data_IF_383511617871
#
_entry.id   IF_383511617871
#
_cell.length_a   1.000
_cell.length_b   1.000
_cell.length_c   1.000
_cell.angle_alpha   90.00
_cell.angle_beta   90.00
_cell.angle_gamma   90.00
#
_symmetry.space_group_name_H-M   'P 1'
#
loop_
_entity.id
_entity.type
_entity.pdbx_description
1 polymer ?
#
# COMPACT_ATOMS: atom_id res chain seq x y z
N UNK A 1 22.52 -1.89 -23.29
CA UNK A 1 22.64 -0.67 -22.73
C UNK A 1 23.55 -0.54 -21.80
N UNK A 2 24.25 0.59 -21.70
CA UNK A 2 24.70 0.59 -19.59
C UNK A 2 24.27 2.22 -19.45
N UNK A 3 23.14 2.44 -18.55
CA UNK A 3 23.10 3.68 -18.41
C UNK A 3 23.95 4.26 -17.04
N UNK A 4 24.18 4.75 -17.81
CA UNK A 4 25.82 5.84 -16.63
C UNK A 4 24.83 6.93 -15.83
N UNK A 5 24.68 6.96 -14.41
CA UNK A 5 24.25 7.46 -13.77
C UNK A 5 25.45 8.46 -12.69
N UNK A 6 25.35 9.64 -12.84
CA UNK A 6 26.85 10.29 -12.13
C UNK A 6 25.57 11.11 -10.94
N UNK A 7 26.57 10.31 -9.80
CA UNK A 7 26.16 10.20 -8.58
C UNK A 7 25.89 12.18 -7.65
N UNK A 8 27.01 12.45 -8.91
CA UNK A 8 27.31 13.97 -8.12
C UNK A 8 26.49 14.66 -8.44
N UNK A 9 25.44 14.66 -9.31
CA UNK A 9 25.02 15.84 -9.97
C UNK A 9 23.30 15.84 -8.60
N UNK A 10 23.38 14.76 -7.82
CA UNK A 10 22.37 14.26 -6.73
C UNK A 10 22.52 14.27 -5.47
N UNK A 11 24.22 15.13 -5.52
CA UNK A 11 24.49 15.36 -4.01
C UNK A 11 25.39 16.88 -3.56
N UNK A 12 24.59 17.48 -2.63
CA UNK A 12 25.69 18.91 -2.16
C UNK A 12 26.90 18.04 -1.70
N UNK A 13 27.25 17.12 -0.99
CA UNK A 13 28.87 16.59 -0.70
C UNK A 13 28.92 15.61 -1.32
N UNK A 14 30.15 15.30 -1.84
CA UNK A 14 30.78 14.22 -2.51
C UNK A 14 30.83 12.38 -1.31
N UNK A 15 29.46 12.45 -0.57
CA UNK A 15 29.40 11.54 0.23
C UNK A 15 28.04 10.66 0.12
N UNK A 16 28.60 9.57 -0.20
CA UNK A 16 27.47 8.48 -0.64
C UNK A 16 28.10 7.04 -0.22
N UNK A 17 27.41 5.60 0.52
CA UNK A 17 27.67 4.80 1.00
C UNK A 17 27.31 3.73 -0.33
N UNK A 18 28.48 3.10 -0.75
CA UNK A 18 28.09 2.12 -1.30
C UNK A 18 27.92 0.63 -0.85
N UNK A 19 26.75 0.06 -0.92
CA UNK A 19 26.28 -1.70 -0.58
C UNK A 19 27.15 -2.28 -1.06
N UNK A 20 27.61 -3.41 -0.39
CA UNK A 20 28.09 -4.41 -0.91
C UNK A 20 27.10 -5.82 -0.39
N UNK A 21 27.39 -7.11 -1.60
CA UNK A 21 26.65 -8.57 -0.97
C UNK A 21 28.01 -8.95 -0.61
N UNK A 22 27.70 -10.69 0.08
CA UNK A 22 28.60 -11.73 0.53
C UNK A 22 29.70 -11.47 -0.26
N UNK A 23 29.82 -11.36 -1.69
CA UNK A 23 30.59 -11.39 -2.35
C UNK A 23 31.22 -9.76 -3.43
N UNK A 24 31.72 -9.41 -2.23
CA UNK A 24 31.77 -8.09 -2.38
C UNK A 24 31.46 -7.06 -3.61
N UNK A 25 30.28 -7.95 -4.26
CA UNK A 25 29.45 -7.25 -5.23
C UNK A 25 29.09 -5.65 -5.10
N UNK A 26 28.94 -4.60 -5.16
CA UNK A 26 28.39 -3.49 -5.56
C UNK A 26 26.70 -3.75 -5.75
N UNK A 27 25.99 -3.55 -4.62
CA UNK A 27 24.45 -3.87 -5.01
C UNK A 27 23.52 -2.85 -4.74
N UNK A 28 23.97 -1.68 -3.92
CA UNK A 28 23.31 -0.13 -3.83
C UNK A 28 24.38 1.07 -3.57
N UNK A 29 23.34 1.81 -3.73
CA UNK A 29 23.89 3.19 -3.43
C UNK A 29 22.92 4.17 -2.25
N UNK A 30 23.78 4.19 -0.88
CA UNK A 30 22.60 4.80 0.04
C UNK A 30 23.22 6.45 -0.65
N UNK A 31 22.51 7.44 -0.46
CA UNK A 31 22.49 9.03 -0.14
C UNK A 31 21.41 9.32 1.17
N UNK A 32 22.12 9.87 2.46
CA UNK A 32 21.28 10.71 2.94
C UNK A 32 20.48 11.72 2.84
N UNK A 33 19.07 11.69 3.01
CA UNK A 33 18.37 12.59 2.73
C UNK A 33 18.65 13.95 2.62
N UNK A 34 19.56 14.13 3.75
CA UNK A 34 20.20 15.62 4.21
C UNK A 34 21.19 16.47 3.40
N UNK A 35 21.75 15.35 2.61
CA UNK A 35 22.77 15.36 1.27
C UNK A 35 22.46 15.66 0.26
N UNK A 36 21.14 15.36 -0.11
CA UNK A 36 20.41 15.37 -1.42
C UNK A 36 20.40 17.22 -2.06
N UNK A 37 20.76 16.93 -3.34
CA UNK A 37 20.78 18.22 -3.87
C UNK A 37 19.17 19.15 -4.20
N UNK A 38 18.87 20.23 -3.41
CA UNK A 38 17.48 20.51 -3.47
C UNK A 38 16.97 20.36 -4.69
N UNK A 39 17.39 21.37 -5.86
CA UNK A 39 17.08 21.47 -6.86
C UNK A 39 16.76 20.18 -7.99
N UNK A 40 17.45 19.05 -7.28
CA UNK A 40 17.38 17.55 -8.02
C UNK A 40 16.62 17.01 -7.45
N UNK A 41 15.77 17.55 -6.13
CA UNK A 41 15.32 15.89 -5.35
C UNK A 41 13.93 15.39 -6.45
N UNK A 42 12.99 16.18 -7.07
CA UNK A 42 12.27 15.65 -8.19
C UNK A 42 12.74 14.85 -9.10
N UNK A 43 14.05 15.18 -9.88
CA UNK A 43 14.64 14.03 -10.17
C UNK A 43 15.08 13.08 -9.99
N UNK A 44 15.61 13.10 -8.69
CA UNK A 44 16.02 11.89 -7.96
C UNK A 44 14.88 11.26 -7.22
N UNK A 45 13.87 11.66 -6.91
CA UNK A 45 12.79 11.17 -6.84
C UNK A 45 12.01 10.24 -7.49
N UNK A 46 11.89 10.78 -9.33
CA UNK A 46 11.79 10.12 -10.40
C UNK A 46 12.35 9.15 -10.83
N UNK A 47 13.83 9.00 -10.56
CA UNK A 47 14.91 7.97 -10.51
C UNK A 47 14.77 6.81 -9.34
N UNK A 48 14.24 6.86 -8.79
CA UNK A 48 14.04 6.25 -7.25
C UNK A 48 12.83 5.58 -7.42
N UNK A 49 11.53 6.21 -8.35
CA UNK A 49 10.41 5.79 -8.43
C UNK A 49 10.43 4.54 -9.96
N UNK A 50 11.25 4.81 -11.13
CA UNK A 50 11.57 3.96 -12.51
C UNK A 50 12.42 2.84 -11.85
N UNK A 51 13.52 3.13 -10.98
CA UNK A 51 14.43 1.96 -10.63
C UNK A 51 13.65 0.96 -9.82
N UNK A 52 12.45 1.34 -8.77
CA UNK A 52 12.25 0.56 -7.37
C UNK A 52 10.63 0.54 -8.09
N UNK A 53 9.92 0.80 -9.17
CA UNK A 53 8.72 0.21 -10.36
C UNK A 53 8.73 -0.93 -10.08
N UNK A 54 8.27 -1.93 -9.36
CA UNK A 54 8.03 -3.11 -9.53
C UNK A 54 6.36 -3.03 -10.31
N UNK A 55 6.27 -3.65 -11.42
CA UNK A 55 4.83 -3.68 -12.48
C UNK A 55 4.21 -4.76 -12.00
N UNK A 56 2.59 -4.11 -12.08
CA UNK A 56 1.46 -4.92 -11.16
C UNK A 56 1.77 -6.36 -11.42
N UNK A 57 1.87 -6.54 -12.59
CA UNK A 57 2.34 -8.57 -12.58
C UNK A 57 3.24 -9.14 -12.11
N UNK A 58 3.71 -7.85 -11.44
CA UNK A 58 5.64 -8.91 -10.86
C UNK A 58 5.06 -8.84 -9.20
N UNK A 59 3.84 -7.78 -9.00
CA UNK A 59 3.42 -7.41 -7.21
C UNK A 59 2.90 -9.09 -6.74
N UNK A 60 3.54 -8.93 -5.85
CA UNK A 60 2.89 -10.23 -4.81
C UNK A 60 0.88 -9.45 -4.55
N UNK A 61 0.68 -10.29 -4.11
CA UNK A 61 -0.93 -10.04 -3.86
C UNK A 61 -0.63 -8.86 -2.51
N UNK A 62 0.55 -9.14 -1.41
CA UNK A 62 0.18 -8.09 -0.68
C UNK A 62 0.79 -6.81 -0.70
N UNK A 63 1.40 -6.91 -1.82
CA UNK A 63 2.32 -5.49 -2.66
C UNK A 63 1.13 -4.57 -3.17
N UNK A 64 0.34 -5.43 -3.97
CA UNK A 64 -1.03 -4.60 -4.46
C UNK A 64 -1.65 -4.33 -3.34
N UNK A 65 -2.18 -5.06 -2.36
CA UNK A 65 -2.80 -4.61 -1.67
C UNK A 65 -2.72 -3.16 -0.78
N UNK A 66 -1.47 -3.30 -0.47
CA UNK A 66 -0.75 -1.91 -0.08
C UNK A 66 -0.20 -0.43 -1.24
N UNK A 67 -0.40 -1.28 -2.31
CA UNK A 67 -0.75 -0.17 -3.46
C UNK A 67 -2.04 0.40 -3.41
N UNK A 68 -3.13 -0.07 -3.38
CA UNK A 68 -4.23 -0.09 -3.78
C UNK A 68 -5.28 0.52 -2.12
N UNK A 69 -4.52 0.44 -1.15
CA UNK A 69 -5.33 0.97 0.17
C UNK A 69 -5.39 2.10 0.46
N UNK A 70 -4.53 3.47 -0.10
CA UNK A 70 -4.93 4.85 -0.05
C UNK A 70 -6.24 4.83 -0.76
N UNK A 71 -6.51 4.18 -1.91
CA UNK A 71 -7.55 4.64 -2.54
C UNK A 71 -8.76 3.75 -1.91
N UNK A 72 -8.85 2.50 -1.22
CA UNK A 72 -9.62 1.77 -0.42
C UNK A 72 -10.01 2.39 0.92
N UNK A 73 -9.20 3.25 1.47
CA UNK A 73 -9.70 4.13 2.61
C UNK A 73 -10.34 5.48 1.96
N UNK A 74 -9.96 6.29 0.86
CA UNK A 74 -10.83 6.90 -0.32
C UNK A 74 -11.98 6.50 -0.20
N UNK A 75 -12.37 5.57 -1.10
CA UNK A 75 -13.75 5.38 -1.28
C UNK A 75 -14.57 4.35 0.25
N UNK A 76 -13.92 4.32 0.76
CA UNK A 76 -14.65 4.10 2.75
C UNK A 76 -15.05 4.87 3.18
N UNK A 77 -14.33 5.99 2.91
CA UNK A 77 -14.40 7.52 3.77
C UNK A 77 -15.85 8.14 2.97
N UNK A 78 -15.77 8.20 1.52
CA UNK A 78 -16.45 8.47 0.69
C UNK A 78 -18.20 7.96 0.75
N UNK A 79 -18.22 6.32 1.05
CA UNK A 79 -19.58 5.83 1.48
C UNK A 79 -19.70 5.86 2.77
N UNK A 80 -19.30 6.47 3.62
CA UNK A 80 -19.42 6.81 4.50
C UNK A 80 -20.25 8.06 4.97
N UNK A 81 -19.55 9.37 4.39
CA UNK A 81 -19.97 10.48 4.21
C UNK A 81 -21.49 10.06 3.15
N UNK A 82 -21.84 9.19 2.26
CA UNK A 82 -23.26 9.38 1.72
C UNK A 82 -23.98 8.37 2.52
N UNK A 83 -23.73 7.75 3.50
CA UNK A 83 -24.52 7.15 4.60
C UNK A 83 -24.26 5.32 4.03
N UNK A 84 -23.49 5.35 3.14
CA UNK A 84 -23.50 3.92 2.97
C UNK A 84 -22.79 3.22 3.99
N UNK A 85 -22.82 1.70 3.88
CA UNK A 85 -22.03 0.56 4.90
C UNK A 85 -20.64 0.44 4.40
N UNK A 86 -19.47 0.14 4.42
CA UNK A 86 -18.72 -0.56 4.45
C UNK A 86 -18.85 -2.03 4.74
N UNK A 87 -18.15 -2.81 4.08
CA UNK A 87 -18.44 -4.58 4.45
C UNK A 87 -17.10 -5.08 4.88
N UNK A 88 -16.81 -5.31 6.43
CA UNK A 88 -15.54 -6.70 6.30
C UNK A 88 -15.84 -7.46 7.00
N UNK A 89 -14.52 -8.65 6.87
CA UNK A 89 -14.63 -9.69 7.48
C UNK A 89 -14.60 -9.69 8.81
N UNK A 90 -15.16 -10.45 10.26
CA UNK A 90 -15.11 -10.25 10.96
C UNK A 90 -14.22 -10.95 11.34
N UNK A 91 -13.37 -10.55 12.38
CA UNK A 91 -11.65 -10.87 12.65
C UNK A 91 -11.68 -12.16 13.90
N UNK A 92 -10.84 -12.93 13.53
CA UNK A 92 -10.59 -13.79 14.40
C UNK A 92 -11.19 -14.82 15.24
N UNK A 93 -12.83 -15.36 14.87
CA UNK A 93 -13.50 -16.12 15.36
C UNK A 93 -14.07 -17.07 13.78
N UNK A 94 -13.58 -18.75 13.66
CA UNK A 94 -13.68 -19.36 13.01
C UNK A 94 -15.55 -19.74 13.08
N UNK A 95 -16.16 -19.40 14.28
CA UNK A 95 -17.79 -19.49 14.22
C UNK A 95 -18.18 -18.51 13.35
N UNK A 96 -17.86 -17.81 12.25
CA UNK A 96 -18.50 -16.71 11.39
C UNK A 96 -18.14 -17.00 10.05
N UNK A 97 -18.51 -18.42 9.51
CA UNK A 97 -18.72 -18.47 8.30
C UNK A 97 -19.89 -18.02 7.47
N UNK A 98 -19.59 -17.25 6.62
CA UNK A 98 -20.72 -16.39 6.07
C UNK A 98 -21.03 -15.29 6.29
N UNK A 99 -20.48 -14.43 7.74
CA UNK A 99 -21.15 -13.60 8.04
C UNK A 99 -20.11 -12.45 7.78
N UNK A 100 -20.58 -11.28 7.73
CA UNK A 100 -19.97 -9.66 7.23
C UNK A 100 -20.40 -9.12 8.41
N UNK A 101 -19.69 -7.76 8.65
CA UNK A 101 -19.49 -7.10 9.46
C UNK A 101 -20.39 -5.43 8.73
N UNK A 102 -20.85 -4.92 8.32
CA UNK A 102 -21.52 -3.86 7.80
C UNK A 102 -21.35 -2.68 8.77
N UNK A 103 -20.75 -1.92 8.45
CA UNK A 103 -19.94 -0.88 9.20
C UNK A 103 -20.82 0.45 8.53
N UNK A 104 -21.40 1.04 9.10
CA UNK A 104 -22.20 2.75 9.07
C UNK A 104 -21.57 3.95 9.79
N UNK A 105 -21.66 4.83 9.29
CA UNK A 105 -21.17 5.66 10.21
C UNK A 105 -21.43 5.67 11.58
N UNK A 106 -22.61 5.18 12.03
CA UNK A 106 -22.90 5.54 13.41
C UNK A 106 -23.05 3.99 14.02
N UNK A 107 -23.19 2.87 13.64
CA UNK A 107 -23.03 1.86 14.16
C UNK A 107 -22.97 0.92 13.08
N UNK A 108 -22.70 -0.39 13.40
CA UNK A 108 -22.10 -1.89 12.63
C UNK A 108 -23.10 -2.80 12.74
N UNK A 109 -23.30 -3.70 11.80
CA UNK A 109 -24.19 -4.38 11.72
C UNK A 109 -23.18 -5.74 11.26
N UNK A 110 -23.44 -7.14 12.48
CA UNK A 110 -23.47 -7.99 11.91
C UNK A 110 -24.40 -9.24 10.99
N UNK A 111 -23.82 -9.14 9.77
CA UNK A 111 -25.06 -10.02 9.27
C UNK A 111 -24.43 -11.28 8.47
N UNK A 112 -25.11 -12.10 8.67
CA UNK A 112 -25.15 -13.40 7.23
C UNK A 112 -25.48 -13.05 6.22
N UNK A 113 -25.07 -14.01 4.83
CA UNK A 113 -24.96 -13.98 3.68
C UNK A 113 -25.50 -15.29 3.23
N UNK A 114 -25.94 -15.50 2.63
CA UNK A 114 -26.50 -16.95 2.11
C UNK A 114 -25.27 -16.79 0.60
N UNK A 115 -24.40 -17.65 0.51
CA UNK A 115 -23.71 -17.10 -0.55
C UNK A 115 -24.63 -17.57 -2.21
N UNK A 116 -25.25 -18.81 -1.90
CA UNK A 116 -25.82 -19.14 -3.14
C UNK A 116 -27.02 -18.41 -3.89
N UNK A 117 -27.59 -17.23 -2.17
CA UNK A 117 -28.59 -16.72 -3.61
C UNK A 117 -28.21 -15.30 -3.03
N UNK A 118 -27.20 -14.63 -2.43
CA UNK A 118 -26.87 -12.83 -1.69
C UNK A 118 -27.67 -12.97 -1.09
N UNK A 119 -28.93 -13.78 -0.89
CA UNK A 119 -29.80 -12.94 0.42
C UNK A 119 -28.77 -12.56 1.65
N UNK A 120 -29.24 -11.88 2.45
CA UNK A 120 -28.78 -11.28 3.83
C UNK A 120 -29.44 -10.77 4.84
N UNK A 121 -29.43 -11.92 5.68
CA UNK A 121 -29.70 -11.34 7.59
C UNK A 121 -29.10 -11.03 8.24
N UNK A 122 -29.85 -10.03 9.41
CA UNK A 122 -28.84 -9.30 9.91
C UNK A 122 -29.28 -9.99 11.33
N UNK A 123 -28.23 -10.62 12.09
CA UNK A 123 -28.11 -11.17 12.98
C UNK A 123 -27.78 -10.23 14.11
N UNK A 124 -27.41 -9.11 13.75
CA UNK A 124 -27.06 -7.97 15.62
C UNK A 124 -26.89 -6.72 14.77
N UNK A 125 -27.57 -5.32 14.73
CA UNK A 125 -27.86 -4.25 14.48
C UNK A 125 -26.83 -3.33 15.58
N UNK A 126 -25.93 -3.86 16.34
CA UNK A 126 -25.11 -3.35 17.20
C UNK A 126 -24.20 -4.21 17.72
N UNK A 127 -23.15 -4.35 16.79
CA UNK A 127 -22.06 -5.29 16.71
C UNK A 127 -20.59 -4.46 17.15
#
# INVERSE_FOLDING_TARGET
MYKILNLKEFVSRDTFNIVYDEQEKATAVLIPVSQWHPAKATELQNLMEQLTYIPVFECSLKELEERLRPEIQSVEAENTHLGLYNVYEPAGNPGYRNHVIREYRDHRELVKVNTSTGESQIISRRF
#
